data_IF_393122077452
#
_entry.id   IF_393122077452
#
_cell.length_a   1.000
_cell.length_b   1.000
_cell.length_c   1.000
_cell.angle_alpha   90.00
_cell.angle_beta   90.00
_cell.angle_gamma   90.00
#
_symmetry.space_group_name_H-M   'P 1'
#
loop_
_entity.id
_entity.type
_entity.pdbx_description
1 polymer ?
#
# COMPACT_ATOMS: atom_id res chain seq x y z
N UNK A 1 -2.39 -14.02 0.80
CA UNK A 1 -2.32 -13.75 0.01
C UNK A 1 -2.35 -11.92 -0.64
N UNK A 2 -1.45 -11.66 -0.85
CA UNK A 2 -1.55 -9.79 -0.55
C UNK A 2 -1.46 -9.54 -2.42
N UNK A 3 -1.89 -7.98 -2.45
CA UNK A 3 -2.18 -6.85 -3.56
C UNK A 3 -1.02 -6.15 -3.54
N UNK A 4 -0.48 -5.89 -4.35
CA UNK A 4 0.56 -4.92 -4.78
C UNK A 4 0.35 -4.19 -5.47
N UNK A 5 0.42 -2.59 -5.62
CA UNK A 5 0.37 -1.56 -6.21
C UNK A 5 0.96 -0.80 -6.20
N UNK A 6 0.99 0.46 -7.27
CA UNK A 6 1.51 1.48 -6.98
C UNK A 6 0.61 2.85 -6.58
N UNK A 7 1.22 3.52 -5.45
CA UNK A 7 -0.16 4.93 -5.32
C UNK A 7 0.72 5.71 -4.77
N UNK A 8 -0.53 6.91 -5.26
CA UNK A 8 0.05 8.54 -4.55
C UNK A 8 -0.64 8.68 -2.72
N UNK A 9 0.38 9.31 -2.21
CA UNK A 9 0.12 9.37 -1.02
C UNK A 9 -0.95 10.88 -1.45
N UNK A 10 -2.45 11.06 -0.65
CA UNK A 10 -3.17 12.16 -0.80
C UNK A 10 -3.06 13.23 -0.36
N UNK A 11 -1.89 13.54 0.55
CA UNK A 11 -1.48 14.62 1.17
C UNK A 11 -0.27 15.64 0.01
N UNK A 12 0.42 14.62 0.17
CA UNK A 12 1.80 14.70 -0.26
C UNK A 12 2.62 14.84 -1.32
N UNK A 13 1.82 13.86 -1.87
CA UNK A 13 1.85 13.70 -3.59
C UNK A 13 2.89 12.06 -3.80
N UNK A 14 3.53 11.46 -2.75
CA UNK A 14 4.75 10.68 -3.17
C UNK A 14 3.97 9.39 -3.43
N UNK A 15 4.96 8.98 -4.35
CA UNK A 15 4.42 7.67 -5.24
C UNK A 15 5.31 6.61 -4.15
N UNK A 16 4.43 5.96 -4.19
CA UNK A 16 5.15 4.81 -3.50
C UNK A 16 4.33 2.99 -3.82
N UNK A 17 4.91 1.80 -3.05
CA UNK A 17 4.40 0.73 -3.65
C UNK A 17 3.81 0.42 -2.72
N UNK A 18 1.98 0.02 -2.32
CA UNK A 18 1.66 -0.16 -1.29
C UNK A 18 1.44 -1.80 -1.21
N UNK A 19 1.25 -2.36 -0.24
CA UNK A 19 0.62 -3.68 0.27
C UNK A 19 -0.12 -4.08 0.67
N UNK A 20 -1.22 -4.52 0.36
CA UNK A 20 -2.48 -5.25 1.27
C UNK A 20 -2.85 -6.13 0.83
N UNK A 21 -3.78 -6.86 2.28
CA UNK A 21 -3.80 -7.86 1.94
C UNK A 21 -5.36 -7.77 0.91
N UNK A 22 -5.35 -8.91 -0.18
CA UNK A 22 -6.25 -9.08 -1.19
C UNK A 22 -7.38 -9.42 -0.65
N UNK A 23 -7.65 -9.57 0.66
CA UNK A 23 -8.76 -10.33 1.30
C UNK A 23 -9.30 -9.69 2.88
N UNK A 24 -10.19 -9.08 3.35
CA UNK A 24 -9.78 -8.87 4.61
C UNK A 24 -9.90 -10.07 5.63
N UNK A 25 -10.06 -11.23 5.19
CA UNK A 25 -9.93 -12.53 6.26
C UNK A 25 -8.44 -13.32 5.68
N UNK A 26 -7.47 -12.69 4.98
CA UNK A 26 -6.71 -13.73 4.52
C UNK A 26 -5.54 -14.06 5.47
N UNK A 27 -5.58 -15.08 5.89
CA UNK A 27 -3.86 -15.35 7.33
C UNK A 27 -2.84 -14.86 6.28
N UNK A 28 -2.30 -13.63 6.55
CA UNK A 28 -0.90 -13.65 6.72
C UNK A 28 0.29 -13.86 7.71
N UNK A 29 0.73 -14.92 7.17
CA UNK A 29 2.13 -14.81 7.83
C UNK A 29 2.68 -13.73 8.45
N UNK A 30 3.52 -13.91 9.50
CA UNK A 30 3.83 -12.35 10.22
C UNK A 30 5.09 -11.69 9.74
N UNK A 31 5.72 -12.36 9.14
CA UNK A 31 6.54 -11.44 7.68
C UNK A 31 5.86 -10.55 6.77
N UNK A 32 4.63 -11.12 6.42
CA UNK A 32 3.96 -10.30 5.59
C UNK A 32 3.00 -9.87 6.37
N UNK A 33 2.77 -9.32 7.67
CA UNK A 33 1.95 -7.90 8.37
C UNK A 33 2.63 -7.50 8.38
N UNK A 34 4.11 -7.65 8.65
CA UNK A 34 5.28 -6.25 8.97
C UNK A 34 5.10 -5.95 7.30
N UNK A 35 5.24 -6.46 6.23
CA UNK A 35 5.71 -5.61 5.74
C UNK A 35 4.24 -4.42 4.97
N UNK A 36 2.66 -5.07 5.34
CA UNK A 36 1.42 -4.43 4.99
C UNK A 36 1.76 -3.33 5.87
N UNK A 37 1.88 -3.41 6.95
CA UNK A 37 2.37 -2.48 8.24
C UNK A 37 2.62 -1.45 7.84
N UNK A 38 4.04 -1.61 7.06
CA UNK A 38 5.25 -0.48 6.77
C UNK A 38 4.87 0.30 5.78
N UNK A 39 3.58 -0.57 5.10
CA UNK A 39 3.84 0.07 3.75
C UNK A 39 2.12 0.65 4.04
N UNK A 40 1.50 0.89 4.97
CA UNK A 40 0.40 1.08 5.67
C UNK A 40 0.07 2.35 5.15
N UNK A 41 0.99 3.42 6.73
CA UNK A 41 1.01 4.62 6.61
C UNK A 41 1.84 5.45 5.71
N UNK A 42 2.21 6.94 4.78
CA UNK A 42 3.34 7.51 3.92
C UNK A 42 4.53 7.79 4.74
N UNK A 43 5.73 7.48 4.54
CA UNK A 43 7.04 7.18 5.14
C UNK A 43 7.02 9.03 5.53
N UNK A 44 6.67 9.34 4.43
CA UNK A 44 6.99 11.23 4.45
C UNK A 44 6.32 11.86 5.14
N UNK A 45 5.44 11.79 4.71
CA UNK A 45 4.13 12.43 5.73
C UNK A 45 3.33 12.25 6.95
N UNK A 46 3.79 11.04 7.14
CA UNK A 46 2.70 10.05 8.39
C UNK A 46 1.05 9.96 7.85
N UNK A 47 0.95 10.12 6.60
CA UNK A 47 -0.59 10.17 6.46
C UNK A 47 -1.21 8.52 5.49
N UNK A 48 -2.32 8.58 6.13
CA UNK A 48 -2.91 6.68 5.44
C UNK A 48 -3.11 7.20 4.31
N UNK A 49 -3.31 8.09 3.67
CA UNK A 49 -4.41 8.52 2.29
C UNK A 49 -3.33 8.10 1.08
N UNK A 50 -3.64 7.30 0.68
CA UNK A 50 -3.75 7.02 -1.10
C UNK A 50 -4.18 6.54 -1.68
N UNK A 51 -3.94 7.07 -3.03
CA UNK A 51 -4.76 6.62 -4.42
C UNK A 51 -3.84 5.79 -4.86
N UNK A 52 -4.32 4.28 -5.47
CA UNK A 52 -4.15 3.70 -6.72
C UNK A 52 -3.94 4.18 -8.07
N UNK A 53 -2.67 4.25 -8.32
CA UNK A 53 -1.88 4.58 -9.40
C UNK A 53 -2.53 3.07 -10.45
N UNK A 54 -3.37 3.50 -11.67
CA UNK A 54 -3.63 2.46 -12.47
C UNK A 54 -2.42 2.63 -13.62
N UNK A 55 -1.46 1.35 -13.46
CA UNK A 55 -0.44 1.52 -14.73
C UNK A 55 -1.58 1.11 -15.64
N UNK A 56 -1.52 2.86 -16.44
CA UNK A 56 -2.62 2.42 -18.05
C UNK A 56 -1.57 2.53 -19.03
N UNK A 57 -1.09 1.01 -19.39
CA UNK A 57 -0.30 0.20 -20.49
C UNK A 57 -1.22 0.73 -21.45
N UNK A 58 -1.28 2.00 -22.23
CA UNK A 58 -1.29 2.01 -23.35
C UNK A 58 -1.02 1.05 -24.35
#
# INVERSE_FOLDING_TARGET
MIKRFTAECTECGTVRNVIVPAHVQAELSVDMLGEVERTRTCPYCEHDGVRELQDNVA
#
